data_IF_243666962236
#
_entry.id   IF_243666962236
#
_cell.length_a   1.000
_cell.length_b   1.000
_cell.length_c   1.000
_cell.angle_alpha   90.00
_cell.angle_beta   90.00
_cell.angle_gamma   90.00
#
_symmetry.space_group_name_H-M   'P 1'
#
loop_
_entity.id
_entity.type
_entity.pdbx_description
1 polymer ?
#
# COMPACT_ATOMS: atom_id res chain seq x y z
N UNK A 1 -15.39 7.45 -2.16
CA UNK A 1 -15.32 9.18 -1.98
C UNK A 1 -16.28 9.54 -3.02
N UNK A 2 -17.02 8.80 -4.09
CA UNK A 2 -17.60 9.69 -5.20
C UNK A 2 -18.92 10.46 -5.13
N UNK A 3 -19.35 9.71 -3.99
CA UNK A 3 -20.98 10.45 -3.03
C UNK A 3 -20.47 12.08 -2.75
N UNK A 4 -19.32 12.17 -2.44
CA UNK A 4 -19.63 13.12 -1.29
C UNK A 4 -18.63 14.31 -2.40
N UNK A 5 -17.52 13.78 -2.84
CA UNK A 5 -17.60 14.66 -4.69
C UNK A 5 -18.20 14.98 -5.16
N UNK A 6 -19.19 14.26 -6.04
CA UNK A 6 -19.93 14.43 -6.83
C UNK A 6 -21.43 15.93 -5.92
N UNK A 7 -21.40 15.48 -4.91
CA UNK A 7 -22.51 16.70 -4.02
C UNK A 7 -21.74 17.90 -4.13
N UNK A 8 -20.22 18.06 -3.75
CA UNK A 8 -19.56 19.36 -3.48
C UNK A 8 -19.76 19.42 -5.27
N UNK A 9 -19.16 19.19 -6.00
CA UNK A 9 -18.98 19.30 -7.85
C UNK A 9 -20.37 20.00 -8.83
N UNK A 10 -21.53 18.66 -8.16
CA UNK A 10 -22.43 19.42 -8.94
C UNK A 10 -23.05 20.25 -7.88
N UNK A 11 -23.26 20.90 -7.23
CA UNK A 11 -23.55 21.94 -6.02
C UNK A 11 -22.68 23.09 -6.88
N UNK A 12 -21.55 23.26 -7.33
CA UNK A 12 -20.99 24.39 -7.72
C UNK A 12 -21.44 24.40 -9.04
N UNK A 13 -21.62 23.03 -10.04
CA UNK A 13 -21.38 23.18 -11.33
C UNK A 13 -23.27 24.28 -11.88
N UNK A 14 -23.96 23.40 -11.29
CA UNK A 14 -25.66 24.06 -10.87
C UNK A 14 -25.47 25.85 -10.88
N UNK A 15 -25.03 26.01 -10.02
CA UNK A 15 -24.81 27.56 -9.67
C UNK A 15 -23.57 28.35 -10.39
N UNK A 16 -22.61 27.26 -11.16
CA UNK A 16 -21.88 28.40 -11.81
C UNK A 16 -20.88 28.97 -11.20
N UNK A 17 -20.33 28.59 -9.58
CA UNK A 17 -20.29 29.39 -9.08
C UNK A 17 -18.50 29.50 -8.93
N UNK A 18 -17.78 30.02 -9.45
CA UNK A 18 -16.43 30.32 -9.84
C UNK A 18 -15.37 30.31 -8.57
N UNK A 19 -14.17 29.70 -9.12
CA UNK A 19 -13.08 29.46 -8.12
C UNK A 19 -12.92 30.60 -7.44
N UNK A 20 -12.78 31.79 -7.39
CA UNK A 20 -12.72 33.38 -7.37
C UNK A 20 -13.69 33.89 -6.32
N UNK A 21 -14.65 33.07 -6.40
CA UNK A 21 -16.02 33.75 -5.48
C UNK A 21 -15.89 32.73 -4.25
N UNK A 22 -15.35 31.39 -4.61
CA UNK A 22 -15.22 30.03 -3.38
C UNK A 22 -14.00 30.85 -2.10
N UNK A 23 -12.76 31.35 -3.07
CA UNK A 23 -11.56 31.64 -2.36
C UNK A 23 -11.95 33.09 -1.59
N UNK A 24 -12.83 33.76 -1.98
CA UNK A 24 -13.18 35.63 -1.33
C UNK A 24 -14.09 35.08 -0.30
N UNK A 25 -15.21 34.04 -0.40
CA UNK A 25 -15.62 33.87 1.09
C UNK A 25 -15.38 33.19 1.97
N UNK A 26 -13.99 32.09 1.45
CA UNK A 26 -13.62 31.30 2.37
C UNK A 26 -11.97 32.02 3.24
N UNK A 27 -11.78 32.84 2.51
CA UNK A 27 -10.09 33.44 2.29
C UNK A 27 -9.45 32.00 1.86
N UNK A 28 -9.16 31.57 1.35
CA UNK A 28 -8.67 29.76 0.93
C UNK A 28 -8.84 29.50 -0.40
N UNK A 29 -7.21 30.48 -1.14
CA UNK A 29 -7.26 30.25 -2.59
C UNK A 29 -7.28 28.65 -3.19
N UNK A 30 -5.83 28.15 -2.98
CA UNK A 30 -5.95 26.66 -2.74
C UNK A 30 -6.51 25.48 -2.22
N UNK A 31 -7.42 25.93 -1.81
CA UNK A 31 -8.37 24.75 -1.16
C UNK A 31 -9.75 24.70 -2.17
N UNK A 32 -9.86 25.08 -3.02
CA UNK A 32 -11.04 24.78 -4.23
C UNK A 32 -11.21 23.68 -4.72
N UNK A 33 -9.79 23.78 -5.45
CA UNK A 33 -9.05 22.34 -5.82
C UNK A 33 -9.83 21.00 -5.12
N UNK A 34 -9.19 21.07 -4.04
CA UNK A 34 -9.36 20.12 -3.20
C UNK A 34 -11.11 20.07 -2.51
N UNK A 35 -11.60 20.65 -2.39
CA UNK A 35 -13.20 20.48 -2.11
C UNK A 35 -13.92 20.41 -3.19
N UNK A 36 -13.96 20.22 -4.13
CA UNK A 36 -14.74 20.32 -5.98
C UNK A 36 -14.41 20.00 -6.99
N UNK A 37 -12.88 18.90 -6.76
CA UNK A 37 -12.08 18.17 -8.20
C UNK A 37 -12.24 16.83 -7.06
N UNK A 38 -11.66 15.90 -8.13
CA UNK A 38 -11.84 14.45 -8.03
C UNK A 38 -10.15 14.09 -6.65
N UNK A 39 -9.25 14.90 -7.82
CA UNK A 39 -8.23 15.00 -7.10
C UNK A 39 -7.88 15.45 -5.88
N UNK A 40 -6.95 14.98 -4.70
CA UNK A 40 -6.74 15.64 -3.73
C UNK A 40 -8.00 15.99 -2.71
N UNK A 41 -9.32 15.38 -3.10
CA UNK A 41 -10.65 15.82 -2.40
C UNK A 41 -10.12 15.61 -0.65
N UNK A 42 -10.90 16.11 -0.20
CA UNK A 42 -11.11 16.40 1.25
C UNK A 42 -12.26 17.35 1.44
N UNK A 43 -12.59 16.85 3.05
CA UNK A 43 -13.72 17.42 3.41
C UNK A 43 -13.49 18.58 4.34
N UNK A 44 -14.12 20.08 3.69
CA UNK A 44 -13.73 21.46 4.19
C UNK A 44 -14.61 20.72 5.72
N UNK A 45 -13.78 21.58 6.78
CA UNK A 45 -14.40 21.63 8.20
C UNK A 45 -15.34 22.47 8.13
N UNK A 46 -15.56 22.55 9.42
CA UNK A 46 -17.41 23.17 9.58
C UNK A 46 -17.25 24.29 9.46
N UNK A 47 -16.57 25.01 9.61
CA UNK A 47 -16.64 26.64 9.18
C UNK A 47 -16.36 27.49 7.84
N UNK A 48 -15.47 26.28 7.17
CA UNK A 48 -15.34 26.34 5.83
C UNK A 48 -16.50 26.16 5.09
N UNK A 49 -17.23 25.27 5.63
CA UNK A 49 -18.35 24.45 5.08
C UNK A 49 -19.66 25.38 5.30
N UNK A 50 -19.96 26.10 6.40
CA UNK A 50 -20.54 27.07 7.08
C UNK A 50 -20.42 28.65 6.05
N UNK A 51 -19.35 28.84 5.50
CA UNK A 51 -19.36 29.67 4.81
C UNK A 51 -19.69 29.59 3.08
N UNK A 52 -19.28 28.29 2.77
CA UNK A 52 -19.83 27.71 1.65
C UNK A 52 -21.20 27.53 1.34
N UNK A 53 -21.72 27.26 2.23
CA UNK A 53 -22.94 27.23 2.47
C UNK A 53 -23.79 28.82 2.39
N UNK A 54 -23.05 29.28 2.76
CA UNK A 54 -24.07 30.79 3.05
C UNK A 54 -23.36 31.43 1.44
N UNK A 55 -22.59 31.34 0.94
CA UNK A 55 -21.86 32.02 -0.13
C UNK A 55 -23.26 31.03 -1.32
N UNK A 56 -23.60 29.32 -1.61
CA UNK A 56 -24.11 29.01 -1.97
C UNK A 56 -25.73 29.55 -2.01
N UNK A 57 -26.27 29.65 -0.87
CA UNK A 57 -27.61 30.31 -0.72
C UNK A 57 -27.23 31.30 -1.47
N UNK A 58 -26.89 32.46 -1.12
CA UNK A 58 -26.52 34.03 -1.58
C UNK A 58 -26.93 33.44 -2.92
N UNK A 59 -26.10 32.90 -3.90
CA UNK A 59 -25.64 32.64 -4.90
C UNK A 59 -27.33 32.09 -5.93
N UNK A 60 -27.64 31.11 -5.26
CA UNK A 60 -28.64 30.93 -5.55
C UNK A 60 -30.54 31.58 -5.74
N UNK A 61 -30.13 32.43 -4.64
CA UNK A 61 -31.01 33.55 -4.31
C UNK A 61 -31.26 34.55 -5.29
N UNK A 62 -29.72 34.97 -6.01
CA UNK A 62 -29.66 35.92 -6.93
C UNK A 62 -29.81 35.32 -8.37
N UNK A 63 -29.80 34.05 -8.64
CA UNK A 63 -30.33 33.75 -9.69
C UNK A 63 -31.98 32.90 -10.32
N UNK A 64 -32.63 32.95 -8.58
CA UNK A 64 -33.91 32.71 -8.58
C UNK A 64 -33.35 31.00 -8.68
N UNK A 65 -32.54 30.40 -8.33
CA UNK A 65 -32.48 29.01 -8.35
C UNK A 65 -32.57 28.35 -6.86
N UNK A 66 -32.71 26.96 -6.92
CA UNK A 66 -33.02 26.07 -5.50
C UNK A 66 -31.93 26.11 -5.06
N UNK A 67 -31.57 26.16 -3.62
CA UNK A 67 -30.76 26.17 -2.70
C UNK A 67 -29.56 24.90 -2.75
N UNK A 68 -28.00 25.00 -2.86
CA UNK A 68 -27.41 23.99 -2.81
C UNK A 68 -26.32 23.68 -1.93
N UNK A 69 -26.12 22.56 -1.16
CA UNK A 69 -25.29 21.91 -0.38
C UNK A 69 -26.28 22.33 0.85
N UNK A 70 -27.65 21.67 1.26
CA UNK A 70 -28.35 21.75 2.02
C UNK A 70 -28.39 20.88 3.20
N UNK A 71 -27.13 19.88 3.29
CA UNK A 71 -26.69 18.91 4.13
C UNK A 71 -26.30 19.04 5.40
N UNK A 72 -26.04 18.95 6.69
CA UNK A 72 -25.42 19.42 7.66
C UNK A 72 -24.02 19.03 7.58
N UNK A 73 -23.16 19.82 8.25
CA UNK A 73 -21.75 19.28 8.42
C UNK A 73 -21.88 17.84 9.12
N UNK A 74 -22.27 17.49 9.82
CA UNK A 74 -22.02 16.20 10.92
C UNK A 74 -22.54 15.07 10.09
N UNK A 75 -23.45 15.09 9.34
CA UNK A 75 -24.11 13.96 8.26
C UNK A 75 -22.97 13.99 6.92
N UNK A 76 -22.30 14.95 6.73
CA UNK A 76 -20.95 15.04 5.53
C UNK A 76 -19.93 13.73 6.52
N UNK A 77 -19.88 14.46 7.33
CA UNK A 77 -18.68 13.94 8.25
C UNK A 77 -18.76 11.81 8.73
N UNK A 78 -20.16 12.20 8.90
CA UNK A 78 -20.71 10.41 9.02
C UNK A 78 -20.27 9.96 7.75
N UNK A 79 -20.99 10.54 6.97
CA UNK A 79 -20.87 9.77 5.46
C UNK A 79 -19.48 9.65 4.94
N UNK A 80 -18.43 10.83 5.33
CA UNK A 80 -17.14 10.39 5.02
C UNK A 80 -16.34 9.87 5.91
N UNK A 81 -16.82 9.23 6.97
CA UNK A 81 -16.26 8.20 7.72
C UNK A 81 -16.66 7.15 7.29
N UNK A 82 -17.43 6.53 6.91
CA UNK A 82 -18.25 5.40 6.33
C UNK A 82 -17.62 4.76 5.45
N UNK A 83 -17.64 5.93 4.47
CA UNK A 83 -16.97 5.70 3.44
C UNK A 83 -15.66 5.45 3.33
N UNK A 84 -14.85 6.45 4.18
CA UNK A 84 -13.53 6.35 4.32
C UNK A 84 -12.79 5.14 5.10
N UNK A 85 -13.65 4.10 6.31
CA UNK A 85 -13.66 2.67 6.50
C UNK A 85 -13.95 1.41 5.29
N UNK A 86 -15.03 1.59 4.32
CA UNK A 86 -15.24 0.88 3.03
C UNK A 86 -14.09 1.10 2.22
N UNK A 87 -13.35 2.13 2.05
CA UNK A 87 -12.02 2.40 1.19
C UNK A 87 -10.59 1.66 2.06
N UNK A 88 -10.69 1.72 3.27
CA UNK A 88 -9.49 1.80 3.73
C UNK A 88 -9.52 -0.57 3.73
N UNK A 89 -10.46 -1.05 3.87
CA UNK A 89 -11.25 -1.89 3.99
C UNK A 89 -10.83 -3.10 2.33
N UNK A 90 -11.36 -2.14 1.43
CA UNK A 90 -11.08 -2.46 -0.07
C UNK A 90 -9.87 -2.53 -0.48
N UNK A 91 -9.24 -0.99 0.08
CA UNK A 91 -7.57 -1.31 0.43
C UNK A 91 -6.60 -2.44 0.62
N UNK A 92 -6.96 -2.33 2.04
CA UNK A 92 -6.34 -3.60 2.62
C UNK A 92 -6.60 -4.68 2.05
N UNK A 93 -7.84 -5.25 1.61
CA UNK A 93 -8.28 -6.75 1.12
C UNK A 93 -7.65 -6.59 -0.90
N UNK A 94 -7.64 -5.52 -1.45
CA UNK A 94 -6.40 -5.56 -2.97
C UNK A 94 -5.34 -5.53 -2.73
N UNK A 95 -4.29 -5.24 -1.45
CA UNK A 95 -3.49 -5.19 -1.19
C UNK A 95 -3.09 -6.98 -0.32
N UNK A 96 -3.63 -7.75 -0.21
CA UNK A 96 -3.48 -8.77 0.36
C UNK A 96 -3.87 -9.84 -1.03
N UNK A 97 -4.74 -9.39 -1.89
CA UNK A 97 -4.81 -10.10 -3.16
C UNK A 97 -3.70 -9.86 -4.37
N UNK A 98 -3.13 -9.01 -4.28
CA UNK A 98 -1.87 -8.28 -5.08
C UNK A 98 -0.62 -9.60 -4.25
N UNK A 99 -0.36 -10.31 -4.81
CA UNK A 99 1.15 -10.62 -5.39
C UNK A 99 2.34 -9.90 -4.23
N UNK A 100 2.61 -9.94 -3.42
CA UNK A 100 3.58 -9.30 -2.76
C UNK A 100 4.44 -8.84 -3.49
N UNK A 101 5.11 -7.52 -4.25
CA UNK A 101 5.93 -7.30 -4.71
C UNK A 101 6.78 -6.02 -4.01
N UNK A 102 7.62 -5.91 -3.08
CA UNK A 102 8.39 -5.04 -1.95
C UNK A 102 9.69 -4.83 -2.70
N UNK A 103 9.88 -3.78 -3.91
CA UNK A 103 11.14 -3.60 -4.03
C UNK A 103 11.17 -2.18 -3.46
N UNK A 104 12.28 -1.67 -3.49
CA UNK A 104 12.97 -0.32 -2.62
C UNK A 104 14.28 0.06 -2.76
N UNK A 105 14.67 1.55 -2.37
CA UNK A 105 15.64 1.98 -2.80
C UNK A 105 16.90 1.13 -2.95
N UNK A 106 16.96 0.40 -1.80
CA UNK A 106 17.94 -0.81 -1.21
C UNK A 106 18.01 -1.87 -2.16
N UNK A 107 16.52 -2.33 -3.17
CA UNK A 107 16.64 -3.34 -3.70
C UNK A 107 15.60 -3.14 -4.49
N UNK A 108 16.58 -2.26 -5.76
CA UNK A 108 16.03 -1.76 -7.00
C UNK A 108 15.30 -2.68 -7.55
N UNK A 109 14.63 -1.99 -8.70
CA UNK A 109 14.24 -2.47 -9.71
C UNK A 109 14.38 -2.33 -11.04
N UNK A 110 15.50 -3.98 -10.51
CA UNK A 110 16.38 -4.02 -12.10
C UNK A 110 16.31 -5.75 -12.15
N UNK A 111 16.19 -5.76 -13.94
CA UNK A 111 16.46 -7.03 -14.24
C UNK A 111 18.20 -7.70 -14.01
N UNK A 112 18.90 -6.90 -13.91
CA UNK A 112 20.67 -7.55 -13.97
C UNK A 112 20.56 -7.00 -12.17
N UNK A 113 21.21 -8.22 -11.87
CA UNK A 113 21.78 -8.70 -10.42
C UNK A 113 23.07 -8.84 -10.02
N UNK A 114 23.88 -8.43 -9.55
CA UNK A 114 25.30 -9.18 -9.10
C UNK A 114 25.91 -8.86 -7.97
N UNK A 115 25.77 -10.59 -7.92
CA UNK A 115 26.06 -11.40 -6.80
C UNK A 115 27.10 -11.78 -6.52
N UNK A 116 28.38 -11.80 -5.83
CA UNK A 116 29.63 -13.03 -5.49
C UNK A 116 29.02 -14.62 -5.59
N UNK A 117 29.79 -15.28 -6.68
CA UNK A 117 29.89 -16.52 -6.41
C UNK A 117 29.68 -17.32 -4.98
N UNK A 118 29.17 -18.24 -4.72
CA UNK A 118 30.02 -18.82 -3.11
C UNK A 118 31.14 -19.10 -3.42
N UNK A 119 32.05 -19.07 -2.59
CA UNK A 119 33.23 -19.73 -2.42
C UNK A 119 33.47 -20.67 -2.20
N UNK A 120 34.82 -21.72 -2.77
CA UNK A 120 34.78 -22.86 -2.04
C UNK A 120 35.10 -23.11 -0.35
N UNK A 121 34.51 -24.40 0.04
CA UNK A 121 34.67 -25.06 1.63
C UNK A 121 34.40 -26.34 1.36
N UNK A 122 35.53 -27.06 2.10
CA UNK A 122 35.15 -28.52 2.42
C UNK A 122 33.67 -28.96 3.22
N UNK A 123 32.82 -29.98 1.76
CA UNK A 123 31.42 -30.37 2.37
C UNK A 123 30.86 -29.50 1.49
N UNK A 124 30.82 -28.31 0.66
CA UNK A 124 30.45 -27.63 -0.39
C UNK A 124 29.43 -27.90 -1.42
N UNK A 125 28.15 -28.12 -1.50
CA UNK A 125 27.01 -28.32 -1.82
C UNK A 125 28.25 -27.75 -3.89
N UNK A 126 28.09 -28.15 -5.03
CA UNK A 126 28.68 -28.21 -6.11
C UNK A 126 28.21 -26.83 -7.07
N UNK A 127 26.20 -26.85 -6.65
CA UNK A 127 25.52 -25.36 -7.40
C UNK A 127 24.90 -24.94 -6.55
N UNK A 128 26.07 -24.56 -5.04
CA UNK A 128 25.69 -23.53 -3.96
C UNK A 128 24.83 -22.12 -4.39
N UNK A 129 23.80 -21.73 -4.14
CA UNK A 129 23.61 -20.09 -4.49
C UNK A 129 23.67 -19.21 -3.42
N UNK A 130 23.86 -17.90 -3.78
CA UNK A 130 24.53 -16.90 -2.80
C UNK A 130 23.87 -16.42 -2.02
N UNK A 131 23.27 -16.21 -0.36
CA UNK A 131 22.41 -16.06 0.73
C UNK A 131 22.07 -14.75 0.06
N UNK A 132 22.85 -13.59 -0.23
CA UNK A 132 22.39 -12.43 -0.06
C UNK A 132 21.31 -12.15 -2.16
N UNK A 133 21.81 -12.95 -2.49
CA UNK A 133 21.02 -13.16 -3.85
C UNK A 133 19.19 -13.68 -3.02
N UNK A 134 19.32 -14.88 -2.41
CA UNK A 134 18.16 -15.38 -2.43
C UNK A 134 17.42 -14.55 -1.16
N UNK A 135 18.12 -13.70 -0.21
CA UNK A 135 18.05 -13.39 0.63
C UNK A 135 17.10 -11.82 -0.17
N UNK A 136 17.58 -11.38 -1.19
CA UNK A 136 16.83 -10.19 -1.79
C UNK A 136 15.98 -10.92 -2.73
N UNK A 137 15.59 -12.23 -3.33
CA UNK A 137 14.61 -12.56 -3.94
C UNK A 137 13.68 -13.14 -2.95
N UNK A 138 13.89 -13.27 -2.00
CA UNK A 138 12.84 -13.72 -0.78
C UNK A 138 11.88 -12.23 -0.54
N UNK A 139 13.00 -11.44 0.00
CA UNK A 139 12.51 -10.14 0.73
C UNK A 139 11.79 -9.10 -0.37
N UNK A 140 12.25 -9.21 -1.81
CA UNK A 140 11.39 -8.68 -2.93
C UNK A 140 9.75 -9.82 -3.23
N UNK A 141 10.10 -10.73 -2.60
CA UNK A 141 8.72 -11.48 -3.44
C UNK A 141 7.49 -11.97 -2.05
N UNK A 142 7.81 -11.84 -1.09
CA UNK A 142 6.98 -12.14 -0.15
C UNK A 142 7.21 -11.63 1.39
N UNK A 143 6.45 -11.65 2.28
CA UNK A 143 6.30 -10.86 3.39
C UNK A 143 7.11 -11.99 4.68
N UNK A 144 7.50 -11.09 5.97
CA UNK A 144 7.32 -11.94 7.19
C UNK A 144 6.39 -12.78 7.38
N UNK A 145 6.62 -13.82 7.92
CA UNK A 145 5.92 -14.99 8.06
C UNK A 145 5.20 -16.14 6.60
N UNK A 146 5.29 -15.53 5.50
CA UNK A 146 5.02 -16.66 4.72
C UNK A 146 5.77 -17.67 4.39
N UNK A 147 5.14 -18.75 4.00
CA UNK A 147 6.22 -19.78 3.66
C UNK A 147 6.71 -19.65 2.14
N UNK A 148 8.00 -20.40 2.15
CA UNK A 148 8.92 -20.32 0.80
C UNK A 148 8.87 -21.65 1.10
N UNK A 149 8.90 -22.57 -0.40
CA UNK A 149 8.83 -23.51 -0.77
C UNK A 149 10.28 -23.81 -1.66
N UNK A 150 10.78 -25.02 -1.45
CA UNK A 150 12.66 -25.02 -2.21
C UNK A 150 12.32 -26.47 -2.99
N UNK A 151 12.13 -26.63 -3.81
CA UNK A 151 11.96 -28.49 -4.40
C UNK A 151 12.99 -29.11 -4.80
N UNK A 152 13.70 -28.70 -4.59
CA UNK A 152 15.51 -28.48 -5.40
C UNK A 152 16.57 -28.43 -4.33
N UNK A 153 16.18 -28.47 -2.75
CA UNK A 153 16.67 -27.28 -1.82
C UNK A 153 18.22 -27.62 -1.70
N UNK A 154 18.95 -28.76 -2.45
CA UNK A 154 19.91 -28.92 -2.51
C UNK A 154 20.79 -28.85 -0.80
N UNK A 155 21.88 -27.26 -0.83
CA UNK A 155 22.39 -26.53 0.34
C UNK A 155 21.43 -26.41 1.45
N UNK A 156 20.57 -26.08 0.86
CA UNK A 156 19.39 -25.25 1.70
C UNK A 156 19.28 -23.94 1.79
N UNK A 157 20.58 -23.37 1.42
CA UNK A 157 20.23 -22.18 0.89
C UNK A 157 18.89 -20.79 0.94
N UNK A 158 18.04 -21.75 0.22
CA UNK A 158 16.76 -20.78 0.51
C UNK A 158 16.55 -21.22 1.66
N UNK A 159 16.02 -21.98 2.32
CA UNK A 159 15.57 -22.11 3.28
C UNK A 159 16.40 -21.94 4.85
N UNK A 160 17.68 -21.36 4.59
CA UNK A 160 18.60 -20.32 5.47
C UNK A 160 18.49 -19.14 5.51
N UNK A 161 18.19 -18.79 4.12
CA UNK A 161 18.08 -17.36 4.00
C UNK A 161 16.42 -17.15 4.10
N UNK A 162 15.44 -18.01 4.02
CA UNK A 162 13.77 -17.68 4.42
C UNK A 162 13.82 -17.81 5.78
N UNK A 163 14.45 -18.46 6.09
CA UNK A 163 14.76 -18.38 8.26
C UNK A 163 15.02 -16.96 8.78
N UNK A 164 16.23 -16.51 8.17
CA UNK A 164 17.04 -15.42 8.44
C UNK A 164 15.63 -14.33 8.16
N UNK A 165 15.17 -14.31 7.49
CA UNK A 165 14.53 -13.17 7.23
C UNK A 165 12.64 -13.02 7.63
N UNK A 166 12.86 -14.26 9.15
CA UNK A 166 11.32 -14.44 9.78
C UNK A 166 10.92 -15.08 8.77
N UNK A 167 10.63 -16.00 7.34
CA UNK A 167 9.87 -16.59 6.82
C UNK A 167 9.80 -17.97 7.58
N UNK A 168 8.70 -18.78 7.10
CA UNK A 168 8.38 -20.26 7.45
C UNK A 168 9.31 -20.37 6.20
N UNK A 169 9.51 -22.09 6.14
CA UNK A 169 10.29 -22.45 4.95
C UNK A 169 10.00 -24.47 4.98
N UNK A 170 9.52 -24.71 3.69
CA UNK A 170 9.52 -26.21 3.32
C UNK A 170 10.94 -26.63 2.49
N UNK A 171 11.62 -27.19 2.47
CA UNK A 171 12.84 -27.81 1.19
C UNK A 171 12.28 -29.30 1.10
N UNK A 172 12.61 -29.61 -0.15
CA UNK A 172 12.47 -31.24 -0.81
C UNK A 172 14.13 -31.45 -1.45
N UNK A 173 14.45 -32.43 -1.11
CA UNK A 173 15.34 -33.10 -1.55
C UNK A 173 15.74 -34.65 -2.04
N UNK A 174 15.58 -34.84 -3.10
CA UNK A 174 15.53 -36.11 -3.54
C UNK A 174 16.90 -36.79 -2.64
N UNK A 175 18.21 -36.44 -2.52
CA UNK A 175 18.61 -37.48 -2.38
C UNK A 175 19.59 -37.15 -0.73
N UNK A 176 18.83 -38.34 -0.24
CA UNK A 176 18.87 -38.89 1.30
C UNK A 176 20.16 -38.67 2.05
N UNK A 177 21.27 -38.74 1.54
CA UNK A 177 22.78 -38.25 1.88
C UNK A 177 22.65 -36.53 2.42
N UNK A 178 22.11 -36.23 1.58
CA UNK A 178 22.05 -34.42 0.79
C UNK A 178 21.61 -34.04 1.42
N UNK A 179 20.04 -34.26 1.75
CA UNK A 179 18.94 -33.95 2.71
C UNK A 179 19.24 -33.98 4.30
N UNK A 180 19.80 -34.87 4.48
CA UNK A 180 20.35 -35.74 5.81
C UNK A 180 21.34 -34.10 6.25
N UNK A 181 22.25 -34.39 5.51
CA UNK A 181 23.32 -33.16 5.61
C UNK A 181 22.35 -31.84 5.52
N UNK A 182 22.32 -31.44 5.11
CA UNK A 182 20.98 -29.93 4.45
C UNK A 182 20.28 -29.70 5.95
N UNK A 183 19.56 -30.96 6.63
CA UNK A 183 18.71 -30.66 7.96
C UNK A 183 19.55 -30.44 9.00
N UNK A 184 20.85 -31.43 9.14
CA UNK A 184 21.43 -30.88 10.32
C UNK A 184 21.90 -29.36 10.08
N UNK A 185 22.74 -28.76 9.18
CA UNK A 185 22.98 -27.45 8.84
C UNK A 185 21.92 -26.76 9.21
N UNK A 186 20.63 -26.80 8.92
CA UNK A 186 19.63 -25.88 8.82
C UNK A 186 19.37 -25.98 10.93
N UNK A 187 19.64 -27.14 11.30
CA UNK A 187 18.98 -27.49 12.35
C UNK A 187 20.39 -26.42 13.46
N UNK A 188 21.40 -26.50 13.49
CA UNK A 188 22.57 -25.91 13.93
C UNK A 188 21.96 -24.37 13.68
N UNK A 189 21.92 -24.11 12.46
CA UNK A 189 21.68 -22.61 12.81
C UNK A 189 20.33 -21.90 13.42
N UNK A 190 19.46 -22.72 13.80
CA UNK A 190 18.15 -22.33 14.21
C UNK A 190 18.67 -22.72 15.74
N UNK A 191 19.29 -23.13 16.13
CA UNK A 191 19.77 -23.95 17.33
C UNK A 191 20.60 -22.70 18.18
N UNK A 192 21.30 -21.97 17.39
CA UNK A 192 22.55 -21.15 17.41
C UNK A 192 21.41 -19.20 17.66
N UNK A 193 20.27 -19.07 16.85
CA UNK A 193 19.59 -18.07 16.70
C UNK A 193 18.66 -17.80 17.76
N UNK A 194 18.00 -19.22 18.56
CA UNK A 194 16.81 -19.15 19.54
C UNK A 194 18.08 -18.53 21.11
#
# INVERSE_FOLDING_TARGET
MAPLISYFRDARAALGITAKQIADATGKKNMVSHWFSASQWQLPNESDYLKLQALFARVAEEKHRRGELEKLHHQLVDTYTSLNRQYAELLSEYKHLRRYFGVTVQVPYTDVWTHKPVQFYPGKHPCEKPAEMLQQIISASSRPGDLIADFFMGSGSTVKAALALGRRAIGVELETERFEQTVREVQDLVSQNG
#
